data_IF_506909459895
#
_entry.id   IF_506909459895
#
_cell.length_a   1.000
_cell.length_b   1.000
_cell.length_c   1.000
_cell.angle_alpha   90.00
_cell.angle_beta   90.00
_cell.angle_gamma   90.00
#
_symmetry.space_group_name_H-M   'P 1'
#
loop_
_entity.id
_entity.type
_entity.pdbx_description
1 polymer ?
#
# COMPACT_ATOMS: atom_id res chain seq x y z
N UNK A 1 16.96 1.66 28.00
CA UNK A 1 16.94 0.66 27.54
C UNK A 1 17.21 0.15 25.73
N UNK A 2 18.26 0.22 25.86
CA UNK A 2 18.43 -0.04 24.24
C UNK A 2 17.32 -0.83 23.10
N UNK A 3 16.82 -0.31 21.89
CA UNK A 3 15.94 -1.25 21.25
C UNK A 3 17.01 -1.57 20.46
N UNK A 4 17.45 -2.78 20.50
CA UNK A 4 18.12 -3.58 19.18
C UNK A 4 17.33 -3.61 18.69
N UNK A 5 17.33 -3.02 17.63
CA UNK A 5 17.09 -2.93 16.31
C UNK A 5 17.15 -3.55 15.05
N UNK A 6 16.92 -5.28 15.11
CA UNK A 6 16.84 -6.29 14.06
C UNK A 6 16.29 -5.66 12.78
N UNK A 7 17.53 -5.72 11.76
CA UNK A 7 17.33 -5.49 10.47
C UNK A 7 17.02 -6.60 9.76
N UNK A 8 15.86 -7.20 9.33
CA UNK A 8 15.52 -8.48 8.29
C UNK A 8 14.87 -7.69 7.14
N UNK A 9 16.10 -8.52 5.86
CA UNK A 9 15.88 -8.26 4.35
C UNK A 9 14.26 -8.62 4.07
N UNK A 10 13.50 -8.22 3.73
CA UNK A 10 12.39 -8.60 2.80
C UNK A 10 12.32 -9.79 2.53
N UNK A 11 13.44 -10.08 1.38
CA UNK A 11 13.30 -11.32 0.71
C UNK A 11 13.36 -12.70 2.11
N UNK A 12 14.07 -12.91 3.12
CA UNK A 12 13.49 -13.46 4.09
C UNK A 12 12.02 -14.17 4.47
N UNK A 13 11.22 -12.90 4.37
CA UNK A 13 9.98 -12.56 5.26
C UNK A 13 9.25 -13.46 4.14
N UNK A 14 9.36 -12.70 3.10
CA UNK A 14 8.54 -13.55 1.43
C UNK A 14 9.02 -14.76 1.69
N UNK A 15 10.43 -15.62 1.61
CA UNK A 15 10.66 -17.09 1.48
C UNK A 15 9.66 -17.55 2.58
N UNK A 16 9.17 -17.06 3.45
CA UNK A 16 8.99 -17.78 4.75
C UNK A 16 7.19 -17.64 4.93
N UNK A 17 7.04 -16.36 4.25
CA UNK A 17 5.71 -16.73 3.82
C UNK A 17 5.03 -17.72 2.58
N UNK A 18 6.55 -17.85 1.82
CA UNK A 18 5.78 -18.66 0.64
C UNK A 18 5.97 -20.00 1.72
N UNK A 19 6.92 -20.31 2.57
CA UNK A 19 6.72 -21.94 3.40
C UNK A 19 5.76 -22.07 3.70
N UNK A 20 5.33 -21.30 4.46
CA UNK A 20 4.20 -21.83 5.50
C UNK A 20 3.03 -21.68 4.27
N UNK A 21 2.87 -21.09 3.00
CA UNK A 21 1.69 -21.58 2.50
C UNK A 21 1.56 -22.49 1.80
N UNK A 22 3.27 -23.21 1.71
CA UNK A 22 3.69 -24.07 0.69
C UNK A 22 3.12 -25.88 2.02
N UNK A 23 3.46 -25.31 3.06
CA UNK A 23 2.70 -26.36 4.57
C UNK A 23 1.43 -26.21 4.13
N UNK A 24 0.67 -25.15 4.06
CA UNK A 24 -0.90 -25.05 4.33
C UNK A 24 -1.67 -26.15 3.46
N UNK A 25 -0.84 -25.39 2.04
CA UNK A 25 -1.26 -26.82 0.96
C UNK A 25 -1.13 -28.06 0.79
N UNK A 26 -0.24 -28.44 2.00
CA UNK A 26 0.15 -30.12 2.24
C UNK A 26 -0.34 -30.64 2.96
N UNK A 27 -1.19 -29.77 4.04
CA UNK A 27 -1.99 -30.27 5.39
C UNK A 27 -3.19 -30.72 5.06
N UNK A 28 -3.56 -31.75 5.14
CA UNK A 28 -5.30 -32.03 5.10
C UNK A 28 -5.71 -32.65 6.26
N UNK A 29 -5.03 -32.21 7.66
CA UNK A 29 -5.05 -31.75 8.81
C UNK A 29 -5.64 -30.42 9.06
N UNK A 30 -7.53 -30.51 9.55
CA UNK A 30 -8.10 -29.32 9.97
C UNK A 30 -7.68 -28.27 10.69
N UNK A 31 -7.13 -29.08 11.96
CA UNK A 31 -6.31 -28.68 13.18
C UNK A 31 -4.98 -27.73 13.39
N UNK A 32 -4.20 -28.37 12.46
CA UNK A 32 -2.67 -28.27 11.51
C UNK A 32 -3.01 -26.70 10.62
N UNK A 33 -4.60 -26.87 10.09
CA UNK A 33 -4.19 -25.73 9.11
C UNK A 33 -4.80 -24.87 10.06
N UNK A 34 -5.45 -24.59 10.66
CA UNK A 34 -5.70 -23.12 12.11
C UNK A 34 -4.69 -23.17 12.59
N UNK A 35 -3.69 -23.84 12.80
CA UNK A 35 -2.69 -23.45 13.45
C UNK A 35 -1.82 -22.48 12.44
N UNK A 36 -1.45 -23.27 11.00
CA UNK A 36 -0.77 -22.32 9.94
C UNK A 36 -1.54 -21.27 9.72
N UNK A 37 -2.42 -21.08 9.88
CA UNK A 37 -3.37 -20.13 9.69
C UNK A 37 -2.77 -18.72 11.12
N UNK A 38 -3.05 -19.19 12.15
CA UNK A 38 -2.56 -18.36 13.17
C UNK A 38 -0.89 -17.81 13.01
N UNK A 39 -0.38 -18.59 12.43
CA UNK A 39 1.14 -18.39 12.01
C UNK A 39 1.57 -17.46 10.93
N UNK A 40 0.67 -17.76 9.93
CA UNK A 40 0.34 -16.50 8.86
C UNK A 40 -0.01 -15.04 9.56
N UNK A 41 -1.36 -14.97 10.25
CA UNK A 41 -1.68 -14.15 10.41
C UNK A 41 -0.46 -13.11 11.37
N UNK A 42 0.00 -13.65 12.09
CA UNK A 42 1.35 -13.73 13.31
C UNK A 42 2.05 -13.01 12.58
N UNK A 43 2.81 -13.86 11.09
CA UNK A 43 4.04 -13.11 10.54
C UNK A 43 3.54 -12.01 9.76
N UNK A 44 1.78 -11.80 8.74
CA UNK A 44 1.54 -10.62 8.72
C UNK A 44 1.37 -9.52 9.38
N UNK A 45 0.97 -9.64 10.45
CA UNK A 45 0.84 -8.52 11.39
C UNK A 45 2.02 -8.04 11.83
N UNK A 46 3.25 -8.61 12.09
CA UNK A 46 4.64 -8.50 12.80
C UNK A 46 5.62 -8.00 11.73
N UNK A 47 5.28 -8.27 10.14
CA UNK A 47 6.16 -8.25 9.34
C UNK A 47 4.65 -7.31 8.49
N UNK A 48 3.80 -6.48 9.10
CA UNK A 48 3.33 -5.72 8.25
C UNK A 48 3.92 -4.83 7.19
N UNK A 49 4.18 -4.91 6.05
CA UNK A 49 4.61 -4.25 5.31
C UNK A 49 3.88 -3.17 4.93
N UNK A 50 4.69 -1.89 5.46
CA UNK A 50 4.63 -0.55 5.42
C UNK A 50 4.94 -0.27 3.61
N UNK A 51 5.57 -0.82 3.14
CA UNK A 51 4.83 -1.23 1.81
C UNK A 51 3.64 -1.61 0.84
N UNK A 52 3.20 -2.47 1.63
CA UNK A 52 1.61 -2.37 1.50
C UNK A 52 0.65 -1.07 0.70
N UNK A 53 0.51 0.08 1.86
CA UNK A 53 -0.63 0.68 1.22
C UNK A 53 -0.12 1.73 0.59
N UNK A 54 1.81 1.86 0.64
CA UNK A 54 1.91 2.90 -0.01
C UNK A 54 2.17 2.44 -1.59
N UNK A 55 2.55 1.16 -1.89
CA UNK A 55 2.50 0.68 -3.42
C UNK A 55 0.81 0.45 -3.87
N UNK A 56 0.52 0.49 -2.57
CA UNK A 56 -1.43 0.56 -3.43
C UNK A 56 -1.57 2.04 -3.26
N UNK A 57 -1.62 3.32 -2.88
CA UNK A 57 -1.23 4.08 -2.99
C UNK A 57 -0.97 5.17 -4.23
N UNK A 58 0.29 4.61 -4.55
CA UNK A 58 0.91 5.01 -5.38
C UNK A 58 0.07 4.74 -6.75
N UNK A 59 -0.11 3.47 -6.88
CA UNK A 59 -1.06 2.91 -8.18
C UNK A 59 -2.41 3.76 -8.55
N UNK A 60 -3.39 3.34 -6.86
CA UNK A 60 -4.25 4.77 -6.89
C UNK A 60 -4.16 6.12 -7.32
N UNK A 61 -3.00 6.44 -7.07
CA UNK A 61 -2.67 8.44 -7.92
C UNK A 61 -2.13 8.02 -8.95
N UNK A 62 -1.48 6.83 -9.46
CA UNK A 62 -1.10 7.20 -10.91
C UNK A 62 -2.25 6.65 -12.01
N UNK A 63 -3.41 5.67 -11.68
CA UNK A 63 -4.64 5.89 -12.42
C UNK A 63 -5.29 6.72 -12.65
N UNK A 64 -5.67 7.78 -11.20
CA UNK A 64 -5.96 9.20 -11.40
C UNK A 64 -5.86 10.27 -12.11
N UNK A 65 -3.88 9.89 -12.18
CA UNK A 65 -3.01 11.00 -12.72
C UNK A 65 -3.13 10.61 -13.97
N UNK A 66 -3.67 9.10 -14.70
CA UNK A 66 -4.18 8.73 -15.83
C UNK A 66 -5.31 9.04 -16.70
N UNK A 67 -6.29 9.23 -16.15
CA UNK A 67 -7.46 9.13 -15.89
C UNK A 67 -7.58 11.24 -15.58
N UNK A 68 -7.28 11.81 -15.25
CA UNK A 68 -7.21 13.10 -15.46
C UNK A 68 -6.66 13.79 -16.79
N UNK A 69 -5.56 13.68 -17.31
CA UNK A 69 -4.68 13.87 -17.99
C UNK A 69 -5.05 14.03 -19.97
N UNK A 70 -6.54 13.69 -19.89
CA UNK A 70 -7.29 14.19 -20.86
C UNK A 70 -8.03 15.06 -21.04
N UNK A 71 -8.85 15.69 -19.85
CA UNK A 71 -9.71 15.82 -19.20
C UNK A 71 -9.29 17.31 -18.41
N UNK A 72 -8.49 17.25 -17.47
CA UNK A 72 -8.06 18.88 -17.12
C UNK A 72 -6.62 18.04 -16.30
N UNK A 73 -5.84 19.16 -16.88
CA UNK A 73 -4.07 19.44 -17.40
C UNK A 73 -3.87 19.88 -15.74
N UNK A 74 -4.76 20.51 -14.86
CA UNK A 74 -4.19 21.21 -13.73
C UNK A 74 -4.42 19.84 -12.80
N UNK A 75 -5.69 19.52 -12.33
CA UNK A 75 -5.78 18.10 -12.12
C UNK A 75 -5.03 17.09 -12.22
N UNK A 76 -4.37 16.96 -13.44
CA UNK A 76 -3.29 15.82 -13.92
C UNK A 76 -1.88 16.44 -13.15
N UNK A 77 -1.54 17.73 -13.55
CA UNK A 77 -0.46 18.01 -12.67
C UNK A 77 -0.37 17.96 -11.09
N UNK A 78 -1.33 17.98 -10.41
CA UNK A 78 -1.80 17.97 -9.19
C UNK A 78 -1.36 16.53 -9.01
N UNK A 79 -2.28 15.39 -9.40
CA UNK A 79 -1.71 13.66 -9.29
C UNK A 79 -0.75 13.74 -9.92
N UNK A 80 0.34 14.53 -10.70
CA UNK A 80 1.78 14.09 -11.33
C UNK A 80 2.86 14.45 -10.15
N UNK A 81 2.33 15.39 -9.65
CA UNK A 81 4.10 16.08 -8.45
C UNK A 81 3.13 14.81 -7.27
N UNK A 82 2.16 14.80 -6.89
CA UNK A 82 1.67 13.58 -5.46
C UNK A 82 2.20 12.67 -5.87
N UNK A 83 2.21 11.77 -7.23
CA UNK A 83 2.87 10.61 -7.23
C UNK A 83 4.59 10.71 -7.23
N UNK A 84 5.17 11.61 -7.76
CA UNK A 84 6.34 11.89 -7.04
C UNK A 84 6.80 12.37 -5.83
N UNK A 85 6.13 12.85 -4.82
CA UNK A 85 6.24 12.75 -3.69
C UNK A 85 6.45 12.05 -2.96
N UNK A 86 5.03 10.85 -3.29
CA UNK A 86 5.04 9.55 -2.90
C UNK A 86 5.92 8.91 -3.32
N UNK A 87 6.42 8.81 -4.45
CA UNK A 87 7.58 7.65 -4.71
C UNK A 87 8.75 7.75 -4.07
N UNK A 88 8.74 9.12 -4.04
CA UNK A 88 10.31 9.66 -3.23
C UNK A 88 10.19 9.60 -2.10
N UNK A 89 9.45 9.08 -1.28
CA UNK A 89 9.12 9.02 0.13
C UNK A 89 9.15 10.85 0.56
N UNK A 90 8.81 11.55 0.05
CA UNK A 90 8.70 12.95 0.48
C UNK A 90 7.72 13.56 1.24
N UNK A 91 6.78 12.85 0.85
CA UNK A 91 5.66 12.91 1.90
C UNK A 91 5.15 11.65 2.70
N UNK A 92 4.18 11.81 3.47
CA UNK A 92 3.87 10.61 4.35
C UNK A 92 2.65 9.99 4.01
N UNK A 93 2.20 8.94 4.19
CA UNK A 93 1.02 8.50 3.60
C UNK A 93 0.07 8.69 3.90
N UNK A 94 -0.27 8.83 5.40
CA UNK A 94 -1.40 9.76 5.49
C UNK A 94 -2.13 11.09 4.90
N UNK A 95 -1.12 11.88 5.37
CA UNK A 95 -1.54 13.40 4.28
C UNK A 95 -1.17 13.16 2.75
N UNK A 96 -0.78 12.50 1.72
CA UNK A 96 -0.51 11.84 0.72
C UNK A 96 -2.22 11.25 0.47
N UNK A 97 -2.77 10.41 1.39
CA UNK A 97 -4.22 10.01 0.87
C UNK A 97 -5.37 11.62 1.55
N UNK A 98 -5.18 12.11 2.35
CA UNK A 98 -5.55 13.24 2.61
C UNK A 98 -5.44 14.59 1.17
N UNK A 99 -4.81 14.58 0.52
CA UNK A 99 -4.32 15.09 -0.92
C UNK A 99 -5.23 14.48 -1.96
N UNK A 100 -5.02 13.49 -1.99
CA UNK A 100 -5.51 12.49 -2.82
C UNK A 100 -7.22 12.87 -2.65
N UNK A 101 -7.66 12.46 -1.86
CA UNK A 101 -9.23 12.93 -1.69
C UNK A 101 -9.58 14.35 -1.80
N UNK A 102 -8.92 15.31 -1.24
CA UNK A 102 -9.11 16.65 -1.59
C UNK A 102 -8.89 17.24 -3.18
N UNK A 103 -7.87 16.67 -3.75
CA UNK A 103 -8.55 16.84 -5.42
C UNK A 103 -9.59 16.47 -5.84
N UNK A 104 -10.20 15.04 -5.39
CA UNK A 104 -11.29 15.01 -5.80
C UNK A 104 -12.88 15.96 -5.69
N UNK A 105 -12.54 16.20 -4.31
CA UNK A 105 -13.53 17.34 -3.76
C UNK A 105 -13.62 18.28 -4.52
N UNK A 106 -12.36 19.18 -4.90
CA UNK A 106 -12.21 20.22 -5.51
C UNK A 106 -12.66 19.64 -7.35
N UNK A 107 -12.43 18.79 -7.80
CA UNK A 107 -12.69 18.86 -9.10
C UNK A 107 -14.40 18.41 -9.33
N UNK A 108 -14.96 17.95 -7.75
CA UNK A 108 -16.24 17.63 -8.42
C UNK A 108 -17.22 19.00 -7.93
N UNK A 109 -16.66 20.33 -7.62
CA UNK A 109 -16.90 21.65 -6.99
C UNK A 109 -16.64 22.64 -8.46
N UNK A 110 -15.70 22.47 -9.31
CA UNK A 110 -15.81 23.41 -10.50
C UNK A 110 -16.79 22.69 -10.95
N UNK A 111 -17.02 21.55 -11.27
CA UNK A 111 -17.78 20.88 -12.32
C UNK A 111 -19.59 21.42 -12.28
N UNK A 112 -19.82 21.73 -10.95
CA UNK A 112 -21.32 22.39 -10.05
C UNK A 112 -21.56 23.70 -10.23
N UNK A 113 -20.23 24.71 -10.56
CA UNK A 113 -20.88 25.58 -11.03
C UNK A 113 -20.71 26.33 -12.00
N UNK A 114 -20.38 25.30 -13.21
CA UNK A 114 -20.80 25.42 -14.67
C UNK A 114 -22.02 24.40 -15.39
#
# INVERSE_FOLDING_TARGET
MDKDDIVIKREFVNKLKAYIAEIEYLCDDDNLTKKIQDLQDYVNSSFKDSSSEKELLEEVIYTKMKDSKKFDRDLYAKYYMLYQDVKNNRIDIERAKELCESFERFAHYEKRIF
#
